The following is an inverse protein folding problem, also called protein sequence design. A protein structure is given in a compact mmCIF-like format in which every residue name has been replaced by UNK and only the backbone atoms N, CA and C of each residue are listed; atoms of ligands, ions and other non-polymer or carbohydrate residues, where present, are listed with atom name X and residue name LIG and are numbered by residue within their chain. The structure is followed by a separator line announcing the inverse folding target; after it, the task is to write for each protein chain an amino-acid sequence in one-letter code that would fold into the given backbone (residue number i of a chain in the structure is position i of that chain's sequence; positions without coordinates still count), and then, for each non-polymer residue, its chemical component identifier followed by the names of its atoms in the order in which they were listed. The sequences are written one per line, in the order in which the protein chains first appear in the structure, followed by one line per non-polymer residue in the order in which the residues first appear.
data_IF_266670061935
#
_entry.id   IF_266670061935
#
_cell.length_a   1.000
_cell.length_b   1.000
_cell.length_c   1.000
_cell.angle_alpha   90.00
_cell.angle_beta   90.00
_cell.angle_gamma   90.00
#
_symmetry.space_group_name_H-M   'P 1'
#
loop_
_entity.id
_entity.type
_entity.pdbx_description
1 polymer ?
#
# COMPACT_ATOMS: atom_id res chain seq x y z
N UNK A 1 -40.19 -15.64 9.18
CA UNK A 1 -38.93 -15.22 8.18
C UNK A 1 -38.35 -13.92 7.80
N UNK A 2 -37.37 -13.31 8.64
CA UNK A 2 -36.62 -11.44 8.41
C UNK A 2 -35.82 -11.88 7.72
N UNK A 3 -35.44 -11.17 6.40
CA UNK A 3 -34.10 -11.32 5.87
C UNK A 3 -32.87 -10.44 6.70
N UNK A 4 -31.79 -10.90 7.15
CA UNK A 4 -31.29 -10.32 7.75
C UNK A 4 -29.73 -9.75 6.46
N UNK A 5 -29.93 -8.60 6.52
CA UNK A 5 -28.82 -7.88 5.80
C UNK A 5 -28.07 -7.33 6.05
N UNK A 6 -26.39 -8.18 6.39
CA UNK A 6 -25.03 -7.33 7.08
C UNK A 6 -25.06 -6.33 6.45
N UNK A 7 -24.86 -5.45 7.85
CA UNK A 7 -24.31 -3.88 7.62
C UNK A 7 -23.32 -3.73 6.65
N UNK A 8 -22.93 -3.12 5.68
CA UNK A 8 -21.45 -2.44 5.11
C UNK A 8 -20.50 -2.03 5.58
N UNK A 9 -19.77 -2.89 6.49
CA UNK A 9 -18.57 -2.64 7.54
C UNK A 9 -17.41 -0.88 6.68
N UNK A 10 -18.43 -0.80 5.94
CA UNK A 10 -17.21 0.64 5.75
C UNK A 10 -17.30 1.86 5.86
N UNK A 11 -18.10 2.18 7.37
CA UNK A 11 -18.44 3.73 7.82
C UNK A 11 -16.81 3.43 8.96
N UNK A 12 -15.94 3.98 8.44
CA UNK A 12 -14.89 4.18 9.74
C UNK A 12 -15.22 5.77 9.56
N UNK A 13 -16.14 6.41 10.36
CA UNK A 13 -16.74 7.82 10.74
C UNK A 13 -15.58 8.31 11.87
N UNK A 14 -14.44 8.83 10.99
CA UNK A 14 -13.50 9.38 12.36
C UNK A 14 -14.58 10.66 13.06
N UNK A 15 -14.89 11.61 13.86
CA UNK A 15 -15.66 12.51 14.06
C UNK A 15 -14.99 13.90 13.68
N UNK A 16 -13.64 13.78 12.70
CA UNK A 16 -13.10 15.14 13.10
C UNK A 16 -13.04 15.68 11.91
N UNK A 17 -13.79 14.47 10.88
CA UNK A 17 -14.27 15.71 8.99
C UNK A 17 -15.01 14.63 8.29
N UNK A 18 -16.59 14.45 8.94
CA UNK A 18 -16.98 13.64 7.65
C UNK A 18 -17.22 13.19 6.23
N UNK A 19 -16.61 14.39 5.61
CA UNK A 19 -16.68 14.61 4.05
C UNK A 19 -14.92 14.05 3.71
N UNK A 20 -13.95 14.06 4.82
CA UNK A 20 -12.37 14.04 4.02
C UNK A 20 -12.30 12.34 3.94
N UNK A 21 -12.46 12.07 2.31
CA UNK A 21 -12.27 10.40 2.20
C UNK A 21 -10.49 10.50 1.53
N UNK A 22 -9.88 9.30 2.70
CA UNK A 22 -8.55 8.95 2.10
C UNK A 22 -8.15 8.94 0.83
N UNK A 23 -6.96 9.43 0.18
CA UNK A 23 -6.76 9.18 -1.16
C UNK A 23 -5.58 7.93 -1.42
N UNK A 24 -5.90 6.57 -2.35
CA UNK A 24 -5.08 5.84 -1.88
C UNK A 24 -3.65 6.39 -3.18
N UNK A 25 -2.61 6.03 -2.63
CA UNK A 25 -1.64 6.20 -3.31
C UNK A 25 -0.84 4.87 -3.32
N UNK A 26 -0.49 4.29 -4.70
CA UNK A 26 0.46 2.75 -5.36
C UNK A 26 1.87 3.38 -5.60
N UNK A 27 2.77 2.92 -5.01
CA UNK A 27 4.22 3.22 -5.24
C UNK A 27 4.30 1.60 -5.65
N UNK A 28 5.14 1.71 -7.17
CA UNK A 28 5.90 0.55 -7.42
C UNK A 28 7.44 0.90 -7.84
N UNK A 29 7.99 -0.21 -7.39
CA UNK A 29 9.76 -0.83 -7.74
C UNK A 29 9.70 -1.62 -9.03
N UNK A 30 10.43 -1.36 -9.67
CA UNK A 30 10.71 -2.46 -10.53
C UNK A 30 12.47 -1.94 -10.70
N UNK A 31 13.54 -3.38 -10.82
CA UNK A 31 14.58 -2.83 -10.73
C UNK A 31 15.34 -4.27 -10.63
N UNK A 32 16.80 -4.99 -10.31
CA UNK A 32 17.19 -5.84 -10.02
C UNK A 32 16.74 -6.20 -8.29
N UNK A 33 16.68 -7.63 -7.63
CA UNK A 33 16.04 -7.81 -6.95
C UNK A 33 16.85 -6.91 -5.28
N UNK A 34 18.35 -7.29 -6.12
CA UNK A 34 19.45 -6.24 -4.84
C UNK A 34 19.16 -4.79 -4.83
N UNK A 35 18.92 -3.79 -6.14
CA UNK A 35 18.11 -2.53 -5.95
C UNK A 35 17.16 -2.37 -5.38
N UNK A 36 16.17 -3.23 -5.74
CA UNK A 36 14.62 -3.10 -4.91
C UNK A 36 14.53 -3.25 -3.64
N UNK A 37 15.51 -4.17 -2.94
CA UNK A 37 16.25 -4.63 -1.52
C UNK A 37 16.36 -3.24 -1.00
N UNK A 38 17.43 -2.88 -1.62
CA UNK A 38 18.30 -1.63 -1.24
C UNK A 38 17.10 -0.21 -0.52
N UNK A 39 16.46 -0.37 -1.90
CA UNK A 39 15.09 0.76 -1.86
C UNK A 39 14.40 0.91 -0.96
N UNK A 40 13.89 -0.39 -0.82
CA UNK A 40 12.80 -0.55 0.66
C UNK A 40 13.73 -0.47 1.98
N UNK A 41 14.74 -0.88 1.88
CA UNK A 41 15.55 -0.78 3.27
C UNK A 41 15.90 0.61 3.39
N UNK A 42 15.80 1.61 2.02
CA UNK A 42 16.78 3.06 2.58
C UNK A 42 15.25 3.77 3.01
N UNK A 43 13.94 3.22 2.28
CA UNK A 43 12.17 4.17 1.86
C UNK A 43 12.27 3.70 4.24
N UNK A 44 12.44 2.49 4.82
CA UNK A 44 12.26 2.00 5.95
C UNK A 44 13.25 2.91 6.84
N UNK A 45 14.65 3.34 6.60
CA UNK A 45 15.47 4.43 7.33
C UNK A 45 14.82 5.49 7.15
N UNK A 46 14.65 6.27 6.34
CA UNK A 46 13.49 7.28 6.52
C UNK A 46 11.89 6.72 6.99
N UNK A 47 11.84 6.09 7.60
CA UNK A 47 10.20 6.39 8.14
C UNK A 47 9.31 6.22 7.56
N UNK A 48 9.58 5.82 6.08
CA UNK A 48 8.35 6.01 5.01
C UNK A 48 7.25 4.66 4.97
N UNK A 49 8.23 3.45 5.25
CA UNK A 49 7.51 2.28 5.36
C UNK A 49 8.10 1.11 6.11
N UNK A 50 7.52 0.30 6.55
CA UNK A 50 8.89 -1.48 7.00
C UNK A 50 8.78 -1.80 6.11
N UNK A 51 9.98 -2.71 5.63
CA UNK A 51 9.62 -3.49 4.86
C UNK A 51 8.69 -4.87 4.79
N UNK A 52 8.09 -5.68 5.60
CA UNK A 52 6.84 -5.60 5.57
C UNK A 52 5.43 -5.40 5.33
N UNK A 53 5.42 -4.34 4.78
CA UNK A 53 4.13 -3.50 4.40
C UNK A 53 4.24 -3.69 2.82
N UNK A 54 5.53 -4.14 2.00
CA UNK A 54 5.86 -4.53 0.57
C UNK A 54 4.91 -5.58 0.18
N UNK A 55 4.46 -5.88 -0.82
CA UNK A 55 4.02 -6.99 -2.24
C UNK A 55 5.51 -8.04 -2.29
N UNK A 56 4.84 -8.81 -1.85
CA UNK A 56 6.10 -10.06 -2.33
C UNK A 56 6.55 -9.49 -3.81
N UNK A 57 7.97 -9.47 -3.96
CA UNK A 57 8.34 -9.18 -5.31
C UNK A 57 8.39 -10.74 -6.20
N UNK A 58 7.70 -9.46 -7.43
CA UNK A 58 7.06 -10.34 -8.29
C UNK A 58 7.83 -10.38 -10.07
N UNK A 59 8.63 -11.88 -10.44
CA UNK A 59 9.50 -11.46 -11.76
C UNK A 59 8.38 -11.04 -12.56
N UNK A 60 9.04 -9.63 -13.37
CA UNK A 60 8.42 -8.72 -14.70
C UNK A 60 8.50 -9.96 -15.77
N UNK A 61 9.03 -10.67 -15.91
CA UNK A 61 9.69 -11.65 -17.34
C UNK A 61 10.84 -10.93 -18.23
N UNK A 62 11.66 -9.89 -18.04
CA UNK A 62 12.54 -9.53 -17.92
C UNK A 62 14.15 -10.10 -17.31
N UNK A 63 14.88 -10.70 -17.19
CA UNK A 63 15.85 -11.35 -16.92
C UNK A 63 16.29 -10.47 -15.58
N UNK A 64 16.33 -10.99 -14.63
CA UNK A 64 17.20 -9.96 -13.50
C UNK A 64 16.69 -8.52 -12.97
N UNK A 65 14.58 -8.50 -13.54
CA UNK A 65 14.22 -7.72 -12.66
C UNK A 65 13.08 -8.35 -12.13
N UNK A 66 12.57 -7.47 -11.07
CA UNK A 66 11.53 -8.17 -10.00
C UNK A 66 10.82 -6.69 -10.04
N UNK A 67 9.21 -7.31 -9.56
CA UNK A 67 8.71 -5.72 -9.12
C UNK A 67 7.77 -5.95 -8.17
N UNK A 68 7.80 -5.13 -7.02
CA UNK A 68 6.53 -5.00 -6.00
C UNK A 68 5.81 -3.74 -5.82
N UNK A 69 5.46 -3.78 -4.47
CA UNK A 69 4.60 -2.50 -4.53
C UNK A 69 4.01 -2.20 -3.09
N UNK A 70 3.77 -0.87 -2.66
CA UNK A 70 2.98 -0.76 -1.78
C UNK A 70 1.89 0.55 -1.82
N UNK A 71 0.92 -0.15 -0.70
CA UNK A 71 -0.28 1.13 -1.08
C UNK A 71 -0.54 1.91 0.05
N UNK A 72 -0.54 3.27 0.21
CA UNK A 72 -1.10 4.02 1.36
C UNK A 72 -2.01 5.10 1.07
N UNK A 73 -2.70 4.98 1.97
CA UNK A 73 -3.70 6.04 2.30
C UNK A 73 -3.72 7.30 2.89
N UNK A 74 -4.19 8.60 2.14
CA UNK A 74 -3.42 9.49 2.40
C UNK A 74 -4.27 10.50 2.59
N UNK A 75 -4.47 11.65 3.86
CA UNK A 75 -5.22 12.03 3.53
C UNK A 75 -5.07 13.80 2.87
N UNK A 76 -5.39 14.24 1.72
CA UNK A 76 -5.06 15.50 0.95
C UNK A 76 -5.81 16.22 0.99
N UNK A 77 -5.95 17.51 1.21
CA UNK A 77 -6.50 18.63 1.46
C UNK A 77 -6.71 19.42 0.57
#
# INVERSE_FOLDING_TARGET
MTKNIPPNSDDKNTPENPGRKPKQVKLILIGSPEKVWKTILALYGLKYAYPNEWSTPEPTGKPDEVMTFLIRYFYVD
#
